data_IF_959551310979
#
_entry.id   IF_959551310979
#
_cell.length_a   1.000
_cell.length_b   1.000
_cell.length_c   1.000
_cell.angle_alpha   90.00
_cell.angle_beta   90.00
_cell.angle_gamma   90.00
#
_symmetry.space_group_name_H-M   'P 1'
#
loop_
_entity.id
_entity.type
_entity.pdbx_description
1 polymer ?
#
# COMPACT_ATOMS: atom_id res chain seq x y z
N UNK A 1 4.26 8.53 11.33
CA UNK A 1 3.77 7.47 9.87
C UNK A 1 5.45 6.61 10.02
N UNK A 2 5.18 5.36 10.22
CA UNK A 2 6.41 4.40 10.21
C UNK A 2 7.11 4.24 8.59
N UNK A 3 8.34 4.77 8.77
CA UNK A 3 8.84 4.85 7.21
C UNK A 3 8.99 3.27 6.83
N UNK A 4 8.72 3.40 5.24
CA UNK A 4 9.05 1.67 4.73
C UNK A 4 10.37 1.65 4.93
N UNK A 5 10.02 -0.13 5.10
CA UNK A 5 11.78 -0.83 5.27
C UNK A 5 13.01 -0.31 4.52
N UNK A 6 12.18 -0.56 2.69
CA UNK A 6 13.15 0.00 1.58
C UNK A 6 13.55 1.37 1.99
N UNK A 7 13.00 2.44 2.44
CA UNK A 7 13.37 3.56 3.00
C UNK A 7 14.33 3.61 3.76
N UNK A 8 14.50 3.22 4.84
CA UNK A 8 15.27 3.25 5.73
C UNK A 8 16.22 2.18 5.24
N UNK A 9 16.74 1.38 4.51
CA UNK A 9 17.27 0.87 3.95
C UNK A 9 18.49 1.61 2.74
N UNK A 10 17.76 2.54 2.27
CA UNK A 10 18.27 3.46 1.22
C UNK A 10 19.13 4.49 2.04
N UNK A 11 18.17 4.88 3.11
CA UNK A 11 18.95 6.34 4.03
C UNK A 11 20.28 6.19 4.31
N UNK A 12 20.38 4.66 4.83
CA UNK A 12 21.49 4.28 5.67
C UNK A 12 22.73 3.85 4.49
N UNK A 13 22.24 4.03 3.43
CA UNK A 13 23.41 3.91 2.51
C UNK A 13 24.18 5.49 2.13
N UNK A 14 23.13 6.42 2.47
CA UNK A 14 23.83 7.97 2.23
C UNK A 14 23.75 8.40 3.01
N UNK A 15 23.59 8.21 4.25
CA UNK A 15 23.92 9.16 5.49
C UNK A 15 25.54 8.33 5.87
N UNK A 16 26.19 9.41 6.29
CA UNK A 16 27.70 9.51 6.77
C UNK A 16 28.03 8.25 8.11
N UNK A 17 27.14 8.39 9.10
CA UNK A 17 27.03 7.60 10.24
C UNK A 17 26.29 6.61 10.35
N UNK A 18 25.40 5.67 9.18
CA UNK A 18 24.57 4.99 8.96
C UNK A 18 25.20 3.41 8.61
N UNK A 19 25.29 2.34 9.44
CA UNK A 19 25.41 0.81 8.61
C UNK A 19 24.65 0.91 8.05
N UNK A 20 24.27 0.41 6.52
CA UNK A 20 23.45 -0.26 6.07
C UNK A 20 23.35 -1.57 6.32
N UNK A 21 25.04 -2.44 6.64
CA UNK A 21 24.90 -3.63 6.92
C UNK A 21 23.97 -4.00 8.27
N UNK A 22 23.82 -3.30 9.45
CA UNK A 22 23.30 -3.52 10.97
C UNK A 22 21.53 -3.30 10.21
N UNK A 23 21.28 -2.35 9.67
CA UNK A 23 20.12 -1.60 9.05
C UNK A 23 19.48 -2.84 8.18
N UNK A 24 20.03 -3.45 7.37
CA UNK A 24 19.36 -4.89 6.59
C UNK A 24 19.79 -5.60 7.82
N UNK A 25 20.45 -6.09 8.92
CA UNK A 25 20.50 -7.29 9.33
C UNK A 25 19.27 -7.00 10.68
N UNK A 26 18.92 -5.59 11.17
CA UNK A 26 17.65 -5.86 11.63
C UNK A 26 16.85 -6.12 11.06
N UNK A 27 16.40 -5.02 9.82
CA UNK A 27 15.14 -5.67 9.27
C UNK A 27 14.82 -7.05 9.13
N UNK A 28 15.78 -7.83 8.40
CA UNK A 28 15.34 -8.66 8.40
C UNK A 28 15.60 -10.03 9.31
N UNK A 29 15.89 -9.71 10.76
CA UNK A 29 15.83 -10.54 12.15
C UNK A 29 14.69 -10.13 12.57
N UNK A 30 14.50 -8.47 12.56
CA UNK A 30 13.52 -7.79 13.62
C UNK A 30 11.89 -7.28 13.49
N UNK A 31 12.27 -6.86 12.03
CA UNK A 31 10.98 -6.25 11.01
C UNK A 31 10.26 -7.07 10.43
N UNK A 32 11.18 -8.44 9.63
CA UNK A 32 11.08 -9.29 8.66
C UNK A 32 10.48 -10.97 9.10
N UNK A 33 11.10 -10.84 10.38
CA UNK A 33 11.17 -12.25 11.48
C UNK A 33 11.84 -13.41 10.46
N UNK A 34 12.94 -13.27 9.46
CA UNK A 34 13.19 -13.62 8.80
C UNK A 34 15.13 -14.21 9.34
N UNK A 35 15.57 -15.72 9.02
CA UNK A 35 16.98 -15.66 8.70
C UNK A 35 17.71 -15.42 7.49
N UNK A 36 18.99 -14.95 7.41
CA UNK A 36 19.73 -14.52 6.45
C UNK A 36 19.71 -15.76 5.06
N UNK A 37 19.78 -16.82 5.64
CA UNK A 37 19.65 -17.84 4.51
C UNK A 37 18.34 -17.86 3.66
N UNK A 38 17.21 -18.04 4.44
CA UNK A 38 15.98 -17.22 3.79
C UNK A 38 15.48 -16.38 3.48
N UNK A 39 15.82 -15.17 3.30
CA UNK A 39 16.21 -14.01 3.09
C UNK A 39 17.17 -14.12 1.57
N UNK A 40 18.15 -14.51 1.90
CA UNK A 40 18.92 -15.10 0.21
C UNK A 40 18.28 -15.18 -0.78
N UNK A 41 17.66 -16.55 -0.26
CA UNK A 41 17.08 -17.36 -1.62
C UNK A 41 15.41 -16.61 -1.87
N UNK A 42 15.02 -15.98 -1.30
CA UNK A 42 14.39 -14.95 -1.47
C UNK A 42 14.23 -14.18 -2.61
N UNK A 43 15.62 -13.12 -2.05
CA UNK A 43 16.21 -11.91 -3.26
C UNK A 43 17.19 -12.42 -4.02
N UNK A 44 17.03 -13.83 -3.94
CA UNK A 44 18.17 -14.22 -5.46
C UNK A 44 19.31 -13.98 -5.75
N UNK A 45 19.74 -13.86 -4.24
CA UNK A 45 20.93 -13.53 -3.91
C UNK A 45 21.69 -14.81 -3.53
N UNK A 46 23.30 -15.01 -3.91
CA UNK A 46 24.08 -16.12 -3.73
C UNK A 46 24.47 -15.87 -1.73
N UNK A 47 24.07 -16.94 -1.29
CA UNK A 47 24.54 -16.83 0.77
C UNK A 47 25.17 -15.67 0.85
N UNK A 48 26.44 -16.51 0.25
CA UNK A 48 28.06 -15.71 0.48
C UNK A 48 27.59 -14.02 0.22
N UNK A 49 26.77 -13.58 -1.07
CA UNK A 49 27.37 -12.28 -0.94
C UNK A 49 26.37 -11.59 -0.06
N UNK A 50 25.11 -12.30 0.62
CA UNK A 50 24.50 -11.64 1.93
C UNK A 50 25.17 -12.01 3.03
N UNK A 51 25.94 -12.81 3.13
CA UNK A 51 26.86 -12.87 4.57
C UNK A 51 27.80 -11.89 4.28
N UNK A 52 28.26 -11.52 3.19
CA UNK A 52 29.40 -10.59 2.67
C UNK A 52 29.22 -9.34 2.94
N UNK A 53 27.92 -9.12 2.84
CA UNK A 53 27.38 -7.61 3.16
C UNK A 53 27.13 -7.39 4.47
N UNK A 54 26.30 -8.08 5.08
CA UNK A 54 25.82 -8.18 6.65
C UNK A 54 27.67 -8.31 8.10
N UNK A 55 28.29 -9.44 7.45
CA UNK A 55 29.26 -9.48 8.43
C UNK A 55 30.72 -8.73 8.21
N UNK A 56 31.01 -8.81 6.41
CA UNK A 56 32.21 -8.09 6.34
C UNK A 56 31.99 -6.34 6.09
N UNK A 57 30.70 -5.91 6.57
CA UNK A 57 30.05 -4.60 5.93
C UNK A 57 30.56 -4.10 4.71
N UNK A 58 30.52 -5.45 3.80
CA UNK A 58 30.83 -4.91 2.83
C UNK A 58 29.67 -3.95 1.61
N UNK A 59 29.91 -3.02 1.12
CA UNK A 59 29.32 -2.41 0.57
C UNK A 59 28.34 -3.21 -0.88
N UNK A 60 26.74 -3.06 -1.06
CA UNK A 60 25.97 -3.80 -1.92
C UNK A 60 26.25 -3.30 -3.35
N UNK A 61 26.27 -4.55 -4.82
CA UNK A 61 26.39 -3.37 -5.82
C UNK A 61 25.28 -3.06 -6.31
N UNK A 62 24.83 -2.16 -7.47
CA UNK A 62 23.73 -1.53 -7.49
C UNK A 62 22.49 -2.88 -7.81
N UNK A 63 22.76 -3.63 -8.25
CA UNK A 63 22.03 -5.04 -8.27
C UNK A 63 21.76 -5.67 -7.33
N UNK A 64 22.72 -6.13 -6.62
CA UNK A 64 22.35 -6.82 -5.47
C UNK A 64 21.58 -6.02 -4.27
N UNK A 65 21.88 -4.54 -4.29
CA UNK A 65 21.05 -3.55 -3.47
C UNK A 65 19.20 -3.65 -4.20
N UNK A 66 19.19 -3.37 -5.24
CA UNK A 66 18.02 -3.51 -6.13
C UNK A 66 17.59 -4.90 -5.43
N UNK A 67 17.58 -5.70 -5.67
CA UNK A 67 17.26 -7.02 -5.41
C UNK A 67 16.86 -7.49 -3.90
N UNK A 68 17.88 -6.86 -3.10
CA UNK A 68 17.78 -6.74 -1.50
C UNK A 68 16.08 -5.58 -1.14
N UNK A 69 16.14 -4.40 -1.62
CA UNK A 69 15.01 -3.44 -2.07
C UNK A 69 13.85 -3.53 -2.29
N UNK A 70 13.88 -4.75 -3.02
CA UNK A 70 12.65 -4.98 -4.09
C UNK A 70 12.15 -6.50 -3.26
N UNK A 71 12.76 -7.54 -2.35
CA UNK A 71 12.70 -8.14 -1.75
C UNK A 71 11.84 -7.99 -0.87
N UNK A 72 12.64 -6.54 0.19
CA UNK A 72 11.65 -5.90 1.51
C UNK A 72 10.64 -5.34 1.27
N UNK A 73 10.34 -4.40 0.12
CA UNK A 73 9.09 -4.08 -0.47
C UNK A 73 8.11 -5.53 -0.70
N UNK A 74 8.32 -6.49 -1.71
CA UNK A 74 7.59 -7.65 -1.77
C UNK A 74 7.11 -8.31 -0.48
N UNK A 75 7.77 -8.56 0.76
CA UNK A 75 7.79 -9.22 1.91
C UNK A 75 6.79 -7.99 2.60
N UNK A 76 7.10 -7.15 2.69
CA UNK A 76 6.72 -5.66 3.53
C UNK A 76 5.40 -5.72 2.95
N UNK A 77 4.96 -5.99 1.76
CA UNK A 77 4.03 -5.88 0.56
C UNK A 77 3.01 -7.08 0.71
N UNK A 78 3.84 -8.40 1.29
CA UNK A 78 2.98 -9.15 1.41
C UNK A 78 2.33 -9.70 2.60
N UNK A 79 2.83 -8.67 3.87
CA UNK A 79 2.32 -8.57 5.10
C UNK A 79 0.91 -8.02 5.91
N UNK A 80 0.95 -7.28 4.52
CA UNK A 80 -0.54 -6.40 4.59
C UNK A 80 -1.00 -6.42 3.15
N UNK A 81 -2.44 -6.90 2.83
CA UNK A 81 -2.88 -7.61 2.10
C UNK A 81 -3.34 -6.62 1.16
N UNK A 82 -3.55 -7.98 -0.23
CA UNK A 82 -3.86 -7.89 -1.55
C UNK A 82 -5.25 -7.90 -1.97
N UNK A 83 -5.65 -6.24 -1.58
CA UNK A 83 -6.75 -5.61 -1.82
C UNK A 83 -7.41 -4.73 -1.98
N UNK A 84 -8.17 -4.25 -2.76
CA UNK A 84 -8.25 -2.89 -2.80
C UNK A 84 -9.42 -2.37 -1.73
N UNK A 85 -9.28 -1.09 -1.34
CA UNK A 85 -9.70 -0.55 -0.22
C UNK A 85 -10.69 0.53 -0.95
N UNK A 86 -12.20 0.18 -0.53
CA UNK A 86 -13.26 1.10 -1.40
C UNK A 86 -13.56 1.90 0.15
N UNK A 87 -13.97 3.05 -0.20
CA UNK A 87 -13.74 4.16 1.14
C UNK A 87 -15.33 4.99 0.98
N UNK A 88 -15.79 4.76 1.01
CA UNK A 88 -17.33 5.41 1.00
C UNK A 88 -18.87 5.34 1.88
N UNK A 89 -19.56 6.08 1.74
CA UNK A 89 -21.17 6.02 2.82
C UNK A 89 -21.12 4.69 2.57
N UNK A 90 -21.72 4.08 3.55
CA UNK A 90 -22.61 3.17 3.70
C UNK A 90 -23.29 2.38 2.91
N UNK A 91 -24.56 3.50 2.14
CA UNK A 91 -25.16 3.01 1.27
C UNK A 91 -24.96 3.16 0.07
N UNK A 92 -23.16 3.44 -0.41
CA UNK A 92 -22.87 3.06 -1.17
C UNK A 92 -22.10 1.79 -1.13
N UNK A 93 -21.75 1.43 0.22
CA UNK A 93 -20.98 -0.09 0.45
C UNK A 93 -21.87 -1.08 0.13
N UNK A 94 -23.14 -0.81 0.75
CA UNK A 94 -24.80 -1.78 0.73
C UNK A 94 -24.86 -2.38 -0.66
N UNK A 95 -24.24 -1.61 -1.68
CA UNK A 95 -24.11 -1.65 -3.10
C UNK A 95 -23.67 -3.07 -2.99
N UNK A 96 -22.43 -3.40 -3.31
CA UNK A 96 -21.17 -3.71 -2.91
C UNK A 96 -21.70 -5.40 -2.92
N UNK A 97 -22.16 -6.14 -3.86
CA UNK A 97 -22.49 -7.72 -3.88
C UNK A 97 -20.99 -8.26 -3.39
N UNK A 98 -20.23 -8.96 -4.23
CA UNK A 98 -19.25 -9.48 -4.20
C UNK A 98 -18.28 -8.86 -3.70
N UNK A 99 -17.34 -9.50 -2.69
CA UNK A 99 -15.66 -8.56 -1.84
C UNK A 99 -14.67 -9.02 -2.02
N UNK A 100 -15.24 -9.97 -3.72
CA UNK A 100 -14.26 -10.85 -4.42
C UNK A 100 -14.02 -10.39 -5.95
N UNK A 101 -13.62 -9.87 -6.81
CA UNK A 101 -13.87 -9.20 -8.06
C UNK A 101 -12.63 -10.37 -8.64
N UNK A 102 -13.04 -11.12 -9.67
CA UNK A 102 -12.35 -11.77 -11.11
C UNK A 102 -11.67 -10.83 -11.70
N UNK A 103 -10.66 -10.32 -12.04
CA UNK A 103 -10.25 -9.72 -12.98
C UNK A 103 -9.17 -10.43 -13.95
N UNK A 104 -8.86 -10.71 -15.09
CA UNK A 104 -8.33 -11.18 -15.68
C UNK A 104 -7.25 -12.98 -15.25
N UNK A 105 -8.40 -13.28 -14.62
CA UNK A 105 -7.94 -14.64 -14.30
C UNK A 105 -7.49 -14.50 -12.58
N UNK A 106 -7.10 -13.31 -12.29
CA UNK A 106 -6.99 -13.36 -10.51
C UNK A 106 -7.87 -12.41 -9.44
N UNK A 107 -8.12 -13.37 -8.79
CA UNK A 107 -9.01 -13.05 -7.59
C UNK A 107 -8.93 -11.25 -6.74
N UNK A 108 -9.33 -10.65 -6.87
CA UNK A 108 -9.19 -9.06 -6.63
C UNK A 108 -9.90 -8.98 -5.08
N UNK A 109 -9.45 -9.01 -3.87
CA UNK A 109 -10.52 -8.70 -2.54
C UNK A 109 -10.96 -7.41 -2.33
N UNK A 110 -11.80 -7.23 -1.82
CA UNK A 110 -12.22 -5.81 -2.15
C UNK A 110 -12.69 -5.74 -0.10
N UNK A 111 -12.05 -4.76 0.38
CA UNK A 111 -12.39 -4.30 1.85
C UNK A 111 -13.43 -2.95 1.72
N UNK A 112 -14.10 -3.06 2.45
CA UNK A 112 -14.83 -1.76 2.73
C UNK A 112 -14.73 -0.94 3.96
N UNK A 113 -14.27 0.53 3.86
CA UNK A 113 -14.25 1.38 4.61
C UNK A 113 -15.32 2.52 4.70
N UNK A 114 -16.46 2.40 5.70
CA UNK A 114 -17.64 3.52 5.63
C UNK A 114 -16.38 4.32 6.12
N UNK A 115 -17.17 5.94 5.55
CA UNK A 115 -16.90 6.77 5.90
C UNK A 115 -17.79 8.11 5.71
N UNK A 116 -18.14 8.60 7.06
CA UNK A 116 -19.32 10.04 6.73
C UNK A 116 -18.76 11.22 6.42
N UNK A 117 -17.19 11.57 6.51
CA UNK A 117 -17.21 12.85 6.30
C UNK A 117 -16.01 13.13 5.40
N UNK A 118 -15.08 13.83 5.13
CA UNK A 118 -14.01 14.43 4.14
C UNK A 118 -12.87 13.85 5.06
N UNK A 119 -12.94 14.39 6.50
CA UNK A 119 -11.87 13.62 7.48
C UNK A 119 -11.66 12.09 8.01
N UNK A 120 -13.06 11.30 7.97
CA UNK A 120 -12.75 10.07 7.71
C UNK A 120 -12.37 9.04 6.52
N UNK A 121 -12.62 9.92 5.63
CA UNK A 121 -12.09 9.17 4.52
C UNK A 121 -10.54 9.44 4.71
N UNK A 122 -9.84 10.58 5.05
CA UNK A 122 -8.38 10.50 5.11
C UNK A 122 -7.93 9.67 6.16
N UNK A 123 -8.16 9.49 7.07
CA UNK A 123 -8.10 8.71 8.37
C UNK A 123 -8.03 7.10 7.92
N UNK A 124 -9.27 6.70 6.86
CA UNK A 124 -9.61 5.61 6.21
C UNK A 124 -8.14 5.42 5.07
N UNK A 125 -8.21 5.96 4.48
CA UNK A 125 -7.18 5.99 3.26
C UNK A 125 -5.75 5.35 4.19
N UNK A 126 -5.22 6.10 5.14
CA UNK A 126 -3.74 6.46 5.33
C UNK A 126 -3.87 4.82 6.20
N UNK A 127 -5.18 4.51 6.62
CA UNK A 127 -5.36 3.04 7.43
C UNK A 127 -5.09 1.76 6.46
N UNK A 128 -6.49 2.02 5.26
CA UNK A 128 -6.26 1.16 4.26
C UNK A 128 -4.88 0.84 3.91
N UNK A 129 -4.05 1.76 3.31
CA UNK A 129 -2.49 1.74 2.93
C UNK A 129 -1.84 0.51 4.15
N UNK A 130 -1.88 1.51 5.20
CA UNK A 130 -1.30 0.74 6.19
C UNK A 130 -1.46 -0.66 6.31
N UNK A 131 -2.76 -1.29 6.27
CA UNK A 131 -3.58 -2.76 5.90
C UNK A 131 -2.94 -3.52 4.86
N UNK A 132 -2.05 -2.84 3.83
CA UNK A 132 -1.72 -3.06 2.55
C UNK A 132 -2.49 -3.08 1.44
N UNK A 133 -3.67 -2.14 1.22
CA UNK A 133 -4.27 -1.90 0.35
C UNK A 133 -3.69 -1.53 -0.86
N UNK A 134 -3.63 -2.02 -2.17
CA UNK A 134 -2.86 -1.84 -3.01
C UNK A 134 -3.58 -1.26 -4.19
N UNK A 135 -4.84 -0.34 -3.92
CA UNK A 135 -5.07 0.73 -4.32
C UNK A 135 -6.48 1.16 -3.33
N UNK A 136 -6.98 2.50 -3.44
CA UNK A 136 -8.16 3.16 -2.91
C UNK A 136 -9.03 4.07 -3.84
N UNK A 137 -10.31 3.16 -3.76
CA UNK A 137 -11.50 3.73 -4.42
C UNK A 137 -12.42 4.73 -3.69
N UNK A 138 -12.06 6.02 -3.93
CA UNK A 138 -13.32 7.52 -3.18
C UNK A 138 -14.21 8.23 -3.78
N UNK A 139 -15.00 8.82 -3.39
CA UNK A 139 -15.54 10.02 -4.08
C UNK A 139 -14.60 11.15 -4.34
N UNK A 140 -14.75 11.91 -5.35
CA UNK A 140 -14.46 12.62 -6.58
C UNK A 140 -13.89 13.72 -4.96
N UNK A 141 -14.82 14.39 -4.25
CA UNK A 141 -14.42 15.51 -3.69
C UNK A 141 -13.18 15.78 -3.02
N UNK A 142 -12.68 14.55 -2.70
CA UNK A 142 -11.56 13.88 -1.34
C UNK A 142 -10.23 13.29 -2.13
N UNK A 143 -10.31 13.59 -3.61
CA UNK A 143 -9.50 12.56 -4.47
C UNK A 143 -8.25 13.06 -4.31
N UNK A 144 -7.86 14.73 -4.37
CA UNK A 144 -7.28 15.41 -4.26
C UNK A 144 -6.32 15.25 -3.15
N UNK A 145 -6.77 15.52 -1.82
CA UNK A 145 -6.53 15.28 -0.45
C UNK A 145 -5.78 13.94 -0.31
N UNK A 146 -6.50 12.92 -0.73
CA UNK A 146 -5.94 11.51 -0.52
C UNK A 146 -4.83 11.03 -0.58
N UNK A 147 -4.54 11.37 -2.18
CA UNK A 147 -3.63 11.43 -3.02
C UNK A 147 -2.02 12.27 -2.63
N UNK A 148 -2.46 13.11 -1.95
CA UNK A 148 -0.89 13.77 -0.84
C UNK A 148 -0.84 13.19 -0.24
N UNK A 149 -1.65 12.23 0.74
CA UNK A 149 -1.32 11.25 1.76
C UNK A 149 -1.31 10.09 1.92
N UNK A 150 -1.48 9.15 0.76
CA UNK A 150 -0.98 7.96 0.52
C UNK A 150 -0.26 7.81 -0.31
N UNK A 151 0.68 6.56 -0.73
CA UNK A 151 1.76 6.31 -1.70
C UNK A 151 1.50 5.31 -2.43
N UNK A 152 -0.76 4.86 -2.52
CA UNK A 152 -1.15 3.96 -3.50
C UNK A 152 -2.02 4.54 -4.79
N UNK A 153 -2.06 3.72 -5.63
CA UNK A 153 -2.86 4.18 -6.80
C UNK A 153 -4.31 4.33 -5.81
N UNK A 154 -5.47 5.91 -6.35
CA UNK A 154 -6.77 6.38 -6.24
C UNK A 154 -7.51 6.67 -7.85
N UNK A 155 -8.65 6.04 -7.54
CA UNK A 155 -9.74 5.83 -8.59
C UNK A 155 -10.79 6.34 -7.86
N UNK A 156 -11.49 7.20 -8.36
CA UNK A 156 -12.51 7.90 -7.85
C UNK A 156 -13.91 7.48 -8.81
N UNK A 157 -15.26 7.12 -7.65
CA UNK A 157 -16.55 6.65 -7.85
C UNK A 157 -16.98 8.22 -9.19
N UNK A 158 -17.27 7.74 -9.97
CA UNK A 158 -18.44 9.09 -11.11
C UNK A 158 -20.06 8.28 -10.93
N UNK A 159 -20.78 8.81 -10.19
CA UNK A 159 -22.02 8.24 -10.41
C UNK A 159 -22.46 9.29 -11.24
N UNK A 160 -23.01 8.84 -12.64
CA UNK A 160 -23.39 9.57 -13.55
C UNK A 160 -25.62 9.79 -13.62
N UNK A 161 -25.75 8.33 -13.62
CA UNK A 161 -26.98 8.38 -13.46
C UNK A 161 -27.93 8.79 -12.25
N UNK A 162 -27.24 8.82 -11.13
CA UNK A 162 -27.70 9.44 -10.05
C UNK A 162 -27.93 10.45 -10.05
N UNK A 163 -27.18 11.17 -10.85
CA UNK A 163 -27.39 12.87 -10.53
C UNK A 163 -28.43 13.35 -11.49
N UNK A 164 -28.77 12.65 -12.42
CA UNK A 164 -30.07 12.97 -13.26
C UNK A 164 -31.51 13.00 -12.58
N UNK A 165 -31.28 11.63 -11.90
CA UNK A 165 -32.62 11.33 -11.13
C UNK A 165 -32.27 11.96 -10.15
N UNK A 166 -31.89 12.90 -9.09
CA UNK A 166 -31.88 13.87 -8.52
C UNK A 166 -32.14 14.68 -8.41
N UNK A 167 -31.54 15.50 -9.46
CA UNK A 167 -32.54 16.58 -10.48
C UNK A 167 -33.84 16.54 -10.55
N UNK A 168 -34.19 15.65 -11.09
CA UNK A 168 -35.32 15.31 -11.53
C UNK A 168 -36.27 15.26 -10.45
N UNK A 169 -35.90 14.80 -8.86
CA UNK A 169 -36.20 14.18 -7.97
C UNK A 169 -36.81 15.69 -7.09
N UNK A 170 -35.55 16.60 -7.47
CA UNK A 170 -35.80 18.02 -6.74
C UNK A 170 -36.64 18.60 -7.81
N UNK A 171 -36.64 18.68 -8.91
CA UNK A 171 -37.59 19.47 -10.00
C UNK A 171 -38.87 19.23 -9.50
N UNK A 172 -39.55 17.87 -9.26
CA UNK A 172 -40.72 17.48 -9.12
C UNK A 172 -41.10 18.72 -7.57
N UNK A 173 -39.83 18.24 -6.47
CA UNK A 173 -40.56 18.81 -5.15
C UNK A 173 -40.30 20.38 -5.50
N UNK A 174 -39.67 20.75 -6.08
CA UNK A 174 -39.63 22.02 -6.21
C UNK A 174 -41.04 23.02 -7.09
N UNK A 175 -41.46 22.10 -7.81
CA UNK A 175 -42.74 22.44 -8.84
C UNK A 175 -41.95 22.92 -10.34
N UNK A 176 -40.73 22.43 -10.75
CA UNK A 176 -40.26 22.82 -12.11
C UNK A 176 -40.90 21.33 -13.12
#
# INVERSE_FOLDING_TARGET
MKPRLSDQLLRSLTEQDADFSETLRRIIKEDLAMDLREFARKAGIPNSTLYKIISEKRAPNLRTLRAIVRCVDEIEGKAKGEFVAVIAARSVLDRIEERTISIDGKAIQVREYPASTIEDVIVASIRAEEEGARGIVCAPIVSSTVERVVRIPIVTIAPKESVLEAIRVVAKKAGL
#
